data_IF_333894122238
#
_entry.id   IF_333894122238
#
_cell.length_a   1.000
_cell.length_b   1.000
_cell.length_c   1.000
_cell.angle_alpha   90.00
_cell.angle_beta   90.00
_cell.angle_gamma   90.00
#
_symmetry.space_group_name_H-M   'P 1'
#
loop_
_entity.id
_entity.type
_entity.pdbx_description
1 polymer ?
#
# COMPACT_ATOMS: atom_id res chain seq x y z
N UNK A 1 -16.49 -13.63 -0.90
CA UNK A 1 -16.49 -14.43 -2.26
C UNK A 1 -15.02 -15.08 -2.37
N UNK A 2 -13.47 -13.86 -2.51
CA UNK A 2 -12.32 -13.93 -2.75
C UNK A 2 -12.06 -15.39 -1.81
N UNK A 3 -12.12 -15.05 -0.55
CA UNK A 3 -11.45 -16.03 0.51
C UNK A 3 -12.12 -17.26 0.01
N UNK A 4 -13.42 -17.64 0.21
CA UNK A 4 -13.92 -18.63 -0.50
C UNK A 4 -13.57 -19.10 -1.92
N UNK A 5 -13.22 -18.54 -2.52
CA UNK A 5 -12.39 -19.15 -4.19
C UNK A 5 -10.69 -19.64 -3.30
N UNK A 6 -10.33 -18.60 -2.89
CA UNK A 6 -9.13 -19.28 -2.12
C UNK A 6 -9.12 -20.47 -1.71
N UNK A 7 -10.09 -20.86 -0.77
CA UNK A 7 -10.45 -22.57 -0.13
C UNK A 7 -10.51 -23.10 -1.11
N UNK A 8 -11.78 -22.99 -2.25
CA UNK A 8 -11.80 -23.98 -3.08
C UNK A 8 -10.80 -24.48 -3.95
N UNK A 9 -9.93 -23.49 -4.33
CA UNK A 9 -8.47 -23.48 -4.98
C UNK A 9 -7.67 -24.66 -4.72
N UNK A 10 -8.10 -24.91 -3.33
CA UNK A 10 -7.00 -26.14 -2.90
C UNK A 10 -7.64 -27.70 -3.83
N UNK A 11 -8.61 -27.87 -4.60
CA UNK A 11 -8.81 -28.80 -5.22
C UNK A 11 -8.11 -29.19 -6.56
N UNK A 12 -7.56 -28.15 -6.97
CA UNK A 12 -6.69 -28.50 -8.11
C UNK A 12 -5.01 -27.57 -7.66
N UNK A 13 -4.84 -27.32 -6.71
CA UNK A 13 -3.71 -26.64 -6.31
C UNK A 13 -2.56 -27.66 -6.51
N UNK A 14 -1.59 -27.03 -7.13
CA UNK A 14 0.17 -27.81 -7.21
C UNK A 14 0.80 -27.99 -6.12
N UNK A 15 0.37 -27.06 -5.22
CA UNK A 15 0.97 -26.98 -3.74
C UNK A 15 -0.07 -27.41 -2.62
N UNK A 16 -0.90 -28.08 -2.07
CA UNK A 16 -1.89 -28.01 -1.22
C UNK A 16 -1.57 -26.91 0.11
N UNK A 17 0.10 -27.70 0.72
CA UNK A 17 -0.22 -26.89 2.49
C UNK A 17 0.19 -25.45 1.85
N UNK A 18 0.71 -25.08 0.68
CA UNK A 18 0.99 -23.33 0.49
C UNK A 18 -0.44 -22.73 0.13
N UNK A 19 -1.09 -23.39 -0.28
CA UNK A 19 -3.02 -22.47 -0.60
C UNK A 19 -3.68 -23.36 0.64
N UNK A 20 -3.33 -24.25 1.45
CA UNK A 20 -4.21 -23.84 3.08
C UNK A 20 -3.79 -22.81 3.88
N UNK A 21 -2.43 -22.58 4.15
CA UNK A 21 -1.58 -21.43 4.37
C UNK A 21 -2.17 -19.93 4.14
N UNK A 22 -2.28 -20.07 2.80
CA UNK A 22 -2.57 -18.58 2.03
C UNK A 22 -4.06 -18.38 2.66
N UNK A 23 -4.84 -19.64 2.21
CA UNK A 23 -6.38 -19.49 2.58
C UNK A 23 -6.51 -19.22 4.34
N UNK A 24 -6.31 -19.92 4.86
CA UNK A 24 -5.57 -19.05 6.33
C UNK A 24 -5.07 -17.48 6.78
N UNK A 25 -4.61 -17.48 6.00
CA UNK A 25 -3.87 -16.24 6.15
C UNK A 25 -5.27 -15.25 5.13
N UNK A 26 -5.69 -15.27 4.56
CA UNK A 26 -6.98 -14.74 3.60
C UNK A 26 -8.06 -14.74 4.64
N UNK A 27 -8.14 -16.09 5.56
CA UNK A 27 -9.57 -16.11 6.26
C UNK A 27 -9.25 -15.14 7.41
N UNK A 28 -8.44 -14.86 8.12
CA UNK A 28 -7.90 -14.06 9.24
C UNK A 28 -7.69 -12.66 9.10
N UNK A 29 -7.57 -12.30 7.75
CA UNK A 29 -7.83 -11.12 7.30
C UNK A 29 -8.79 -10.93 6.95
N UNK A 30 -9.71 -11.89 6.30
CA UNK A 30 -11.17 -11.48 6.30
C UNK A 30 -11.93 -11.03 7.89
N UNK A 31 -12.03 -11.95 8.80
CA UNK A 31 -12.61 -11.69 10.30
C UNK A 31 -11.80 -10.74 10.73
N UNK A 32 -10.50 -10.17 10.54
CA UNK A 32 -10.10 -8.91 11.04
C UNK A 32 -10.72 -7.50 9.85
N UNK A 33 -10.64 -8.00 8.45
CA UNK A 33 -11.85 -6.57 8.60
C UNK A 33 -13.09 -6.50 8.94
N UNK A 34 -14.19 -7.70 8.90
CA UNK A 34 -15.28 -8.00 9.62
C UNK A 34 -15.12 -7.37 10.61
N UNK A 35 -14.26 -7.29 11.55
CA UNK A 35 -14.14 -6.61 12.90
C UNK A 35 -14.04 -4.97 12.80
N UNK A 36 -13.38 -4.99 12.05
CA UNK A 36 -12.77 -3.58 11.54
C UNK A 36 -14.42 -2.61 11.43
N UNK A 37 -15.27 -3.47 10.28
CA UNK A 37 -16.69 -2.97 9.88
C UNK A 37 -17.58 -2.90 10.56
N UNK A 38 -17.56 -3.91 11.79
CA UNK A 38 -18.52 -4.11 13.06
C UNK A 38 -18.53 -2.88 13.87
N UNK A 39 -17.21 -2.94 14.26
CA UNK A 39 -16.99 -1.91 15.20
C UNK A 39 -16.77 -0.09 15.36
N UNK A 40 -16.71 -0.11 13.98
CA UNK A 40 -16.67 1.12 13.42
C UNK A 40 -18.04 1.93 12.88
N UNK A 41 -18.69 2.35 14.24
CA UNK A 41 -20.31 2.33 13.68
C UNK A 41 -20.09 3.94 13.57
N UNK A 42 -19.55 4.72 13.24
CA UNK A 42 -19.48 5.91 13.10
C UNK A 42 -18.01 7.01 12.58
N UNK A 43 -18.26 7.84 12.15
CA UNK A 43 -17.04 8.62 11.58
C UNK A 43 -16.27 9.16 12.79
N UNK A 44 -16.52 9.16 13.93
CA UNK A 44 -15.73 9.57 14.97
C UNK A 44 -14.62 8.23 15.47
N UNK A 45 -15.36 7.35 15.64
CA UNK A 45 -14.64 5.52 15.21
C UNK A 45 -13.86 5.52 14.21
N UNK A 46 -14.12 6.14 12.78
CA UNK A 46 -13.53 5.92 11.65
C UNK A 46 -12.06 6.80 11.59
N UNK A 47 -12.05 7.79 12.39
CA UNK A 47 -11.47 8.60 12.45
C UNK A 47 -10.43 8.57 13.68
N UNK A 48 -10.89 8.02 14.60
CA UNK A 48 -10.09 7.14 15.72
C UNK A 48 -9.26 6.18 15.46
N UNK A 49 -9.59 5.10 14.87
CA UNK A 49 -8.86 3.99 14.15
C UNK A 49 -8.06 4.29 13.08
N UNK A 50 -8.16 5.57 12.05
CA UNK A 50 -6.75 6.05 11.63
C UNK A 50 -6.24 7.06 12.35
N UNK A 51 -6.34 7.37 13.18
CA UNK A 51 -5.19 8.22 14.90
C UNK A 51 -4.41 7.05 15.07
N UNK A 52 -5.22 5.83 15.17
CA UNK A 52 -4.38 4.74 15.84
C UNK A 52 -3.62 4.15 15.07
N UNK A 53 -3.73 4.18 13.21
CA UNK A 53 -2.71 3.49 12.71
C UNK A 53 -1.95 4.64 12.47
N UNK A 54 -1.76 5.97 12.71
CA UNK A 54 -0.62 7.44 12.80
C UNK A 54 0.07 7.11 13.59
N UNK A 55 -0.23 6.54 15.24
CA UNK A 55 0.06 6.50 16.09
C UNK A 55 1.40 5.34 16.02
N UNK A 56 0.45 3.97 15.50
CA UNK A 56 1.64 2.84 15.37
C UNK A 56 2.66 3.21 14.23
N UNK A 57 2.17 4.65 13.03
CA UNK A 57 3.48 4.80 11.99
C UNK A 57 4.61 5.20 13.39
N UNK A 58 4.12 6.16 13.82
CA UNK A 58 5.24 6.83 14.80
C UNK A 58 6.50 6.13 15.06
N UNK A 59 5.64 4.57 15.57
CA UNK A 59 6.48 3.91 16.24
C UNK A 59 7.87 3.42 15.12
N UNK A 60 6.89 3.21 14.07
CA UNK A 60 7.81 2.32 12.98
C UNK A 60 8.84 3.61 12.33
N UNK A 61 8.16 4.91 12.25
CA UNK A 61 9.06 5.91 11.48
C UNK A 61 10.16 6.18 12.39
N UNK A 62 9.97 6.37 13.85
CA UNK A 62 11.05 7.05 14.28
C UNK A 62 11.99 5.44 14.50
N UNK A 63 11.82 4.55 14.79
CA UNK A 63 12.37 2.66 14.93
C UNK A 63 13.31 2.85 13.71
N UNK A 64 12.68 2.96 12.41
CA UNK A 64 13.47 3.46 11.34
C UNK A 64 15.30 4.94 11.29
N UNK A 65 14.19 5.83 12.17
CA UNK A 65 15.46 6.52 12.39
C UNK A 65 16.05 6.14 13.48
N UNK A 66 15.93 5.66 14.56
CA UNK A 66 16.93 5.15 15.64
C UNK A 66 18.02 4.28 14.50
N UNK A 67 17.26 3.34 13.82
CA UNK A 67 18.14 2.78 13.28
C UNK A 67 19.58 3.07 12.10
N UNK A 68 18.81 4.23 11.29
CA UNK A 68 19.87 5.05 10.78
C UNK A 68 20.82 5.48 11.51
N UNK A 69 20.58 5.99 13.40
CA UNK A 69 21.53 7.12 13.30
C UNK A 69 22.56 5.62 14.27
N UNK A 70 21.85 4.52 14.60
CA UNK A 70 22.78 3.44 14.39
C UNK A 70 23.78 2.47 13.63
N UNK A 71 23.40 3.15 13.15
CA UNK A 71 24.39 2.50 11.88
C UNK A 71 23.53 1.01 11.17
N UNK A 72 22.51 0.68 11.80
CA UNK A 72 21.66 -0.60 11.84
C UNK A 72 20.74 -0.75 10.23
N UNK A 73 21.87 -1.65 9.68
CA UNK A 73 21.27 -2.01 8.65
C UNK A 73 20.78 -3.00 8.12
N UNK A 74 19.05 -3.39 7.31
CA UNK A 74 18.52 -4.16 7.20
C UNK A 74 19.18 -4.91 6.24
N UNK A 75 19.22 -4.57 4.98
CA UNK A 75 19.93 -4.98 3.83
C UNK A 75 20.68 -3.69 3.18
N UNK A 76 21.78 -4.00 2.70
CA UNK A 76 22.77 -3.10 1.36
C UNK A 76 22.20 -1.16 1.58
N UNK A 77 22.57 -0.90 2.86
CA UNK A 77 22.36 0.78 3.38
C UNK A 77 21.01 0.99 3.09
N UNK A 78 20.20 0.05 3.48
CA UNK A 78 18.86 0.21 3.65
C UNK A 78 18.21 -0.01 5.19
N UNK A 79 18.00 1.26 5.89
CA UNK A 79 17.13 1.27 7.26
C UNK A 79 15.37 1.15 7.09
N UNK A 80 15.34 0.20 7.94
CA UNK A 80 13.66 0.04 8.27
C UNK A 80 13.50 -0.27 9.98
N UNK A 81 12.54 0.24 10.80
CA UNK A 81 12.72 -0.28 11.75
C UNK A 81 12.08 -2.10 12.34
N UNK A 82 13.01 -2.39 13.03
CA UNK A 82 13.02 -3.94 13.51
C UNK A 82 12.17 -5.05 12.96
N UNK A 83 12.23 -5.53 12.14
CA UNK A 83 10.98 -6.64 11.90
C UNK A 83 9.77 -6.19 10.49
N UNK A 84 10.33 -5.08 9.89
CA UNK A 84 9.98 -4.92 8.63
C UNK A 84 10.77 -5.06 7.27
N UNK A 85 10.39 -5.41 6.07
CA UNK A 85 10.74 -5.39 4.82
C UNK A 85 10.95 -3.91 4.70
N UNK A 86 11.69 -3.16 3.62
CA UNK A 86 11.98 -1.67 3.85
C UNK A 86 10.82 -1.42 2.94
N UNK A 87 10.48 -2.61 1.07
CA UNK A 87 9.26 -2.23 0.42
C UNK A 87 8.67 -1.76 1.17
N UNK A 88 7.36 -3.19 2.16
CA UNK A 88 6.94 -3.03 2.78
C UNK A 88 6.46 -1.77 4.35
N UNK A 89 7.27 -1.46 4.43
CA UNK A 89 7.34 -0.20 5.62
C UNK A 89 7.27 1.02 4.81
N UNK A 90 7.89 1.54 3.90
CA UNK A 90 7.17 2.35 2.48
C UNK A 90 6.05 2.24 2.16
N UNK A 91 5.39 1.61 2.24
CA UNK A 91 4.40 1.62 1.53
C UNK A 91 3.15 1.57 2.72
N UNK A 92 3.51 1.13 4.31
CA UNK A 92 2.67 1.26 5.51
C UNK A 92 2.92 2.99 5.80
N UNK A 93 3.88 3.47 5.41
CA UNK A 93 4.63 5.05 6.10
C UNK A 93 3.33 6.02 5.01
N UNK A 94 3.70 5.51 3.59
CA UNK A 94 2.72 6.31 2.30
C UNK A 94 1.38 5.81 2.98
N UNK A 95 0.81 5.32 3.21
CA UNK A 95 -0.91 5.17 4.20
C UNK A 95 -1.02 5.93 5.42
N UNK A 96 0.00 6.29 6.19
CA UNK A 96 0.20 6.93 7.38
C UNK A 96 0.35 8.32 6.71
N UNK A 97 0.91 8.93 5.76
CA UNK A 97 0.80 10.16 5.12
C UNK A 97 -0.40 10.53 4.83
N UNK A 98 -1.36 10.16 4.22
CA UNK A 98 -2.31 10.11 3.53
C UNK A 98 -3.94 10.17 4.72
N UNK A 99 -3.67 9.15 5.56
CA UNK A 99 -4.18 9.22 6.81
C UNK A 99 -4.25 10.53 7.72
N UNK A 100 -3.33 10.95 7.88
CA UNK A 100 -2.72 11.93 8.99
C UNK A 100 -2.59 13.16 8.09
N UNK A 101 -2.49 13.04 6.65
CA UNK A 101 -3.10 14.52 6.42
C UNK A 101 -4.63 15.01 6.66
N UNK A 102 -5.68 13.64 6.56
CA UNK A 102 -6.64 13.63 6.33
C UNK A 102 -7.47 14.09 7.64
N UNK A 103 -6.93 13.17 9.04
CA UNK A 103 -7.30 13.25 10.13
C UNK A 103 -6.78 15.04 10.70
N UNK A 104 -5.37 15.24 10.31
CA UNK A 104 -4.95 16.29 10.82
C UNK A 104 -5.79 17.43 10.39
N UNK A 105 -6.14 17.55 9.33
CA UNK A 105 -6.66 18.46 8.54
C UNK A 105 -8.44 18.63 9.43
N UNK A 106 -8.38 17.90 9.83
CA UNK A 106 -10.76 17.11 10.72
C UNK A 106 -10.10 17.58 12.69
N UNK A 107 -8.81 17.73 12.89
CA UNK A 107 -8.60 17.68 14.29
C UNK A 107 -8.21 18.88 14.42
N UNK A 108 -8.34 19.47 16.25
CA UNK A 108 -7.59 20.25 16.89
C UNK A 108 -6.56 19.39 17.52
N UNK A 109 -5.72 20.60 18.28
CA UNK A 109 -5.21 20.19 19.37
C UNK A 109 -3.46 19.28 18.93
N UNK A 110 -3.89 18.24 20.17
CA UNK A 110 -2.73 16.91 20.19
C UNK A 110 -3.11 16.39 19.03
N UNK A 111 -3.85 16.14 18.60
CA UNK A 111 -4.00 14.81 17.31
C UNK A 111 -4.15 15.67 16.18
N UNK A 112 -3.69 17.14 16.01
CA UNK A 112 -3.38 17.26 14.72
C UNK A 112 -2.28 17.52 14.87
N UNK A 113 -1.24 17.98 15.89
CA UNK A 113 -0.09 18.24 15.91
C UNK A 113 0.86 16.56 15.99
N UNK A 114 0.23 15.71 15.89
CA UNK A 114 0.20 14.39 15.87
C UNK A 114 0.32 13.98 14.24
N UNK A 115 -0.80 13.86 13.75
CA UNK A 115 -1.05 13.71 12.39
C UNK A 115 -0.40 14.43 11.67
N UNK A 116 -0.04 15.74 11.97
CA UNK A 116 0.62 16.66 11.23
C UNK A 116 1.99 16.18 10.99
N UNK A 117 2.78 15.98 12.67
CA UNK A 117 4.37 15.78 12.72
C UNK A 117 4.70 14.59 12.09
N UNK A 118 3.76 13.53 12.10
CA UNK A 118 4.55 12.52 11.23
C UNK A 118 4.30 12.28 10.12
N UNK A 119 3.90 13.21 8.81
CA UNK A 119 4.15 12.96 7.83
C UNK A 119 5.51 13.72 7.13
N UNK A 120 6.51 14.45 7.92
CA UNK A 120 7.70 14.90 7.64
C UNK A 120 8.70 13.26 8.33
N UNK A 121 7.85 13.12 9.70
CA UNK A 121 8.95 12.14 9.72
C UNK A 121 8.84 10.27 9.27
N UNK A 122 7.60 10.39 8.33
CA UNK A 122 7.27 9.61 7.68
C UNK A 122 8.45 9.68 6.49
N UNK A 123 8.09 10.70 5.72
CA UNK A 123 8.86 10.94 4.67
C UNK A 123 10.25 10.65 4.31
N UNK A 124 10.97 11.37 5.60
CA UNK A 124 11.94 10.90 6.09
C UNK A 124 12.13 9.21 6.09
N UNK A 125 11.71 8.60 6.76
CA UNK A 125 11.81 7.49 6.94
C UNK A 125 11.82 6.59 5.62
N UNK A 126 10.51 6.85 4.90
CA UNK A 126 10.79 6.61 3.59
C UNK A 126 12.08 6.63 2.96
N UNK A 127 12.41 8.21 2.99
CA UNK A 127 13.74 7.94 1.80
C UNK A 127 14.65 6.75 2.42
N UNK A 128 14.44 7.07 3.98
CA UNK A 128 15.82 5.84 4.52
C UNK A 128 15.65 4.40 4.47
N UNK A 129 14.25 3.88 3.73
CA UNK A 129 14.28 2.33 3.49
C UNK A 129 14.84 2.01 2.16
N UNK A 130 15.67 3.33 1.54
CA UNK A 130 15.66 2.74 0.20
C UNK A 130 14.69 2.25 -1.21
N UNK A 131 13.79 2.70 -0.78
CA UNK A 131 12.32 1.72 -1.67
C UNK A 131 12.42 3.20 -2.19
N UNK A 132 12.63 2.84 -3.81
CA UNK A 132 12.56 3.69 -5.08
C UNK A 132 10.81 3.78 -5.04
N UNK A 133 10.30 2.46 -4.40
CA UNK A 133 8.59 3.03 -5.34
C UNK A 133 8.33 3.20 -3.77
N UNK A 134 8.48 3.69 -2.77
CA UNK A 134 8.07 4.33 -1.64
C UNK A 134 8.40 5.84 -1.85
N UNK A 135 9.20 6.33 -2.46
CA UNK A 135 9.62 7.65 -2.69
C UNK A 135 8.55 7.84 -4.03
N UNK A 136 8.19 7.24 -5.33
CA UNK A 136 7.60 7.08 -6.06
C UNK A 136 6.05 7.70 -5.97
N UNK A 137 5.95 6.73 -4.73
CA UNK A 137 4.18 7.22 -3.90
C UNK A 137 4.40 8.06 -3.35
N UNK A 138 5.50 8.57 -2.67
CA UNK A 138 5.40 9.63 -2.07
C UNK A 138 5.70 11.11 -2.35
N UNK A 139 6.18 10.79 -3.91
CA UNK A 139 5.97 12.11 -4.90
C UNK A 139 4.79 12.00 -5.35
N UNK A 140 3.73 10.96 -6.05
CA UNK A 140 2.30 11.03 -6.48
C UNK A 140 1.57 11.74 -5.05
N UNK A 141 1.84 11.54 -3.77
CA UNK A 141 1.26 12.07 -2.70
C UNK A 141 1.37 13.13 -2.58
N UNK A 142 2.28 13.41 -2.70
CA UNK A 142 3.11 15.36 -2.67
C UNK A 142 1.83 16.44 -4.06
N UNK A 143 2.58 15.75 -4.97
CA UNK A 143 1.57 16.11 -6.35
C UNK A 143 0.35 15.86 -6.41
N UNK A 144 -0.48 15.02 -5.89
CA UNK A 144 -1.89 15.01 -5.89
C UNK A 144 -2.71 15.53 -4.80
N UNK A 145 -1.63 16.09 -3.60
CA UNK A 145 -2.22 17.54 -2.40
C UNK A 145 -1.81 18.90 -3.16
N UNK A 146 -0.73 19.03 -3.97
CA UNK A 146 -0.40 20.17 -4.72
C UNK A 146 -1.61 20.56 -5.75
N UNK A 147 -1.75 19.48 -6.62
CA UNK A 147 -2.94 19.43 -7.78
C UNK A 147 -4.32 20.02 -7.48
N UNK A 148 -4.90 19.43 -6.02
CA UNK A 148 -6.22 19.70 -5.64
C UNK A 148 -5.91 20.33 -4.71
N UNK A 149 -5.19 20.42 -3.89
CA UNK A 149 -5.08 21.64 -2.89
C UNK A 149 -5.91 21.54 -1.77
N UNK A 150 -6.54 20.42 -1.57
CA UNK A 150 -6.93 19.65 -0.89
C UNK A 150 -6.64 19.77 0.65
N UNK A 151 -7.27 20.59 1.72
CA UNK A 151 -6.52 21.13 3.21
C UNK A 151 -5.58 22.31 3.02
N UNK A 152 -5.11 22.99 2.21
CA UNK A 152 -4.19 23.24 2.42
C UNK A 152 -4.86 25.08 2.06
N UNK A 153 -4.22 25.86 3.55
CA UNK A 153 -5.17 27.41 2.45
C UNK A 153 -4.03 27.82 1.52
N UNK A 154 -4.23 29.12 1.29
CA UNK A 154 -4.23 29.96 0.16
C UNK A 154 -2.54 29.93 -0.04
N UNK A 155 -1.72 30.42 0.98
CA UNK A 155 -0.36 30.42 1.11
C UNK A 155 0.23 29.26 1.07
N UNK A 156 0.07 27.71 1.43
CA UNK A 156 1.10 27.17 1.64
C UNK A 156 0.67 26.34 0.03
N UNK A 157 -0.14 26.56 -0.73
CA UNK A 157 -0.08 26.09 -2.44
C UNK A 157 1.07 27.13 -2.61
N UNK A 158 2.04 27.98 -1.96
CA UNK A 158 3.09 28.50 -2.93
C UNK A 158 4.38 28.17 -2.29
N UNK A 159 4.36 27.30 -1.10
CA UNK A 159 5.59 26.86 -0.26
C UNK A 159 5.80 25.06 -0.78
N UNK A 160 4.44 24.36 -0.97
CA UNK A 160 4.77 23.58 -2.19
C UNK A 160 5.64 23.33 -2.72
N UNK A 161 5.97 23.51 -3.95
CA UNK A 161 7.03 23.76 -4.98
C UNK A 161 8.20 23.43 -3.63
N UNK A 162 8.30 24.24 -3.41
CA UNK A 162 9.69 24.45 -2.24
C UNK A 162 9.89 22.76 -1.72
N UNK A 163 8.46 22.46 -0.60
CA UNK A 163 8.75 21.43 -0.35
C UNK A 163 8.71 19.94 -1.57
N UNK A 164 8.84 19.77 -2.47
CA UNK A 164 8.83 18.87 -3.61
C UNK A 164 10.45 19.15 -3.70
N UNK A 165 10.83 20.48 -3.87
CA UNK A 165 12.40 20.53 -4.38
C UNK A 165 13.21 20.02 -3.09
N UNK A 166 13.07 20.50 -1.95
CA UNK A 166 13.57 20.30 -0.57
C UNK A 166 13.82 18.69 -0.30
N UNK A 167 12.44 18.00 -1.18
CA UNK A 167 12.47 16.14 -1.01
C UNK A 167 13.28 15.60 -1.92
N UNK A 168 13.36 16.41 -3.33
CA UNK A 168 13.88 15.89 -4.12
C UNK A 168 15.55 16.23 -3.92
N UNK A 169 15.60 16.99 -3.41
CA UNK A 169 17.21 17.70 -2.94
C UNK A 169 17.69 16.48 -2.03
N UNK A 170 17.19 15.87 -1.12
CA UNK A 170 17.21 15.38 0.15
C UNK A 170 17.63 13.52 -1.14
N UNK A 171 16.43 13.43 -2.08
CA UNK A 171 16.57 12.38 -2.99
C UNK A 171 17.93 12.39 -3.75
N UNK A 172 18.61 13.53 -3.98
CA UNK A 172 19.95 13.31 -4.83
C UNK A 172 21.11 13.24 -3.99
N UNK A 173 20.79 14.23 -2.47
CA UNK A 173 21.86 13.66 -1.78
C UNK A 173 22.57 12.17 -1.09
N UNK A 174 21.10 11.33 -1.09
CA UNK A 174 20.81 9.58 -1.12
C UNK A 174 21.18 9.19 -2.22
N UNK A 175 21.29 9.55 -3.55
CA UNK A 175 21.82 9.51 -5.09
C UNK A 175 23.57 9.64 -4.16
N UNK A 176 24.23 10.39 -3.84
CA UNK A 176 25.50 10.78 -3.65
C UNK A 176 26.58 10.43 -2.79
N UNK A 177 25.66 9.23 -1.83
CA UNK A 177 26.24 8.66 -1.20
C UNK A 177 26.88 7.02 -0.81
N UNK A 178 26.05 6.75 -2.22
CA UNK A 178 26.01 5.36 -2.24
C UNK A 178 24.43 5.05 -3.45
N UNK A 179 23.60 5.67 -3.78
CA UNK A 179 22.55 5.42 -4.27
C UNK A 179 23.20 5.76 -6.06
N UNK A 180 24.75 6.39 -6.42
CA UNK A 180 25.14 6.80 -7.50
C UNK A 180 24.72 5.07 -8.46
N UNK A 181 25.49 4.52 -7.72
CA UNK A 181 26.11 2.75 -7.91
C UNK A 181 24.90 2.47 -8.21
N UNK A 182 23.64 2.52 -7.95
CA UNK A 182 22.36 2.04 -7.82
C UNK A 182 21.51 2.75 -8.85
N UNK A 183 21.88 3.78 -8.99
CA UNK A 183 20.57 5.55 -10.21
C UNK A 183 21.80 4.78 -11.17
N UNK A 184 22.92 4.67 -11.39
CA UNK A 184 23.67 4.30 -12.18
C UNK A 184 23.24 2.97 -13.42
N UNK A 185 22.60 1.83 -12.39
CA UNK A 185 22.08 0.86 -13.06
C UNK A 185 20.83 0.46 -13.41
N UNK A 186 20.28 2.04 -13.51
CA UNK A 186 18.82 2.41 -13.68
C UNK A 186 18.92 2.36 -15.63
N UNK A 187 19.71 3.07 -16.14
CA UNK A 187 19.88 2.92 -17.79
C UNK A 187 19.94 1.38 -18.14
N UNK A 188 20.91 0.65 -17.06
CA UNK A 188 21.12 -0.53 -17.50
C UNK A 188 20.32 -1.22 -17.24
N UNK A 189 19.63 -1.47 -16.10
CA UNK A 189 18.15 -2.37 -15.97
C UNK A 189 17.37 -2.29 -17.00
N UNK A 190 16.92 -0.81 -17.05
CA UNK A 190 15.79 -0.70 -18.36
C UNK A 190 16.32 -1.48 -19.72
N UNK A 191 17.77 -0.93 -20.02
CA UNK A 191 18.23 -1.95 -21.21
C UNK A 191 18.32 -3.30 -21.25
N UNK A 192 18.63 -4.05 -20.38
CA UNK A 192 19.11 -5.20 -19.95
C UNK A 192 17.74 -5.81 -19.68
N UNK A 193 16.37 -4.93 -19.27
CA UNK A 193 14.99 -5.93 -19.05
C UNK A 193 14.94 -6.19 -18.04
N UNK A 194 15.68 -6.19 -16.77
CA UNK A 194 15.46 -6.86 -15.45
C UNK A 194 14.84 -6.19 -14.60
N UNK A 195 14.49 -4.52 -14.38
CA UNK A 195 14.32 -3.94 -13.31
C UNK A 195 14.43 -4.56 -11.85
N UNK A 196 15.30 -4.89 -11.70
CA UNK A 196 16.10 -5.54 -10.45
C UNK A 196 15.33 -6.92 -10.21
N UNK A 197 15.91 -7.55 -11.79
CA UNK A 197 14.90 -8.87 -12.12
C UNK A 197 13.55 -9.67 -11.70
N UNK A 198 12.57 -8.22 -11.85
CA UNK A 198 11.22 -8.76 -11.53
C UNK A 198 10.76 -8.94 -13.24
N UNK A 199 11.25 -8.81 -14.27
CA UNK A 199 10.84 -8.45 -15.75
C UNK A 199 10.78 -10.38 -16.18
N UNK A 200 11.54 -11.04 -15.99
CA UNK A 200 11.43 -12.34 -16.14
C UNK A 200 10.83 -12.90 -15.08
N UNK A 201 10.55 -12.20 -13.74
CA UNK A 201 9.79 -13.16 -12.96
C UNK A 201 8.17 -13.25 -13.51
N UNK A 202 7.59 -11.62 -14.00
CA UNK A 202 6.74 -11.06 -14.22
C UNK A 202 6.46 -12.52 -15.54
N UNK A 203 7.51 -12.26 -16.35
CA UNK A 203 7.40 -13.12 -17.74
C UNK A 203 7.17 -14.36 -17.39
N UNK A 204 7.50 -15.25 -16.67
CA UNK A 204 7.14 -16.55 -16.11
C UNK A 204 6.00 -16.56 -15.52
N UNK A 205 5.55 -15.50 -14.50
CA UNK A 205 4.00 -15.57 -14.11
C UNK A 205 2.94 -15.49 -15.21
N UNK A 206 3.25 -14.33 -16.00
CA UNK A 206 2.34 -14.28 -17.51
C UNK A 206 2.11 -15.82 -18.33
N UNK A 207 3.14 -16.40 -18.07
CA UNK A 207 3.33 -17.62 -19.02
C UNK A 207 2.67 -18.89 -18.17
N UNK A 208 2.56 -18.25 -16.90
CA UNK A 208 2.00 -19.41 -15.83
C UNK A 208 1.04 -19.45 -16.14
N UNK A 209 0.36 -17.91 -15.85
CA UNK A 209 -1.54 -17.28 -16.19
C UNK A 209 -1.81 -17.92 -17.50
N UNK A 210 -1.21 -17.64 -18.67
CA UNK A 210 -1.80 -18.50 -19.73
C UNK A 210 -1.87 -20.25 -19.74
N UNK A 211 -1.22 -21.35 -19.15
CA UNK A 211 -1.54 -22.10 -19.01
C UNK A 211 -2.32 -22.54 -18.21
N UNK A 212 -3.02 -21.99 -17.13
CA UNK A 212 -4.26 -22.43 -16.71
C UNK A 212 -4.68 -20.89 -15.78
N UNK A 213 -5.66 -20.15 -17.10
CA UNK A 213 -6.09 -18.76 -17.40
C UNK A 213 -7.51 -18.22 -16.22
N UNK A 214 -8.50 -19.57 -16.27
CA UNK A 214 -9.38 -19.48 -15.33
C UNK A 214 -9.27 -19.94 -14.34
N UNK A 215 -8.55 -20.70 -13.67
CA UNK A 215 -8.48 -21.35 -12.20
C UNK A 215 -7.27 -21.03 -11.54
N UNK A 216 -5.85 -20.68 -12.28
CA UNK A 216 -4.82 -21.13 -11.30
C UNK A 216 -4.37 -21.81 -11.19
N UNK A 217 -3.21 -22.26 -10.26
CA UNK A 217 -2.60 -23.30 -9.68
C UNK A 217 -2.91 -23.56 -8.34
N UNK A 218 -3.73 -22.77 -7.92
CA UNK A 218 -3.79 -22.55 -5.98
C UNK A 218 -3.29 -21.48 -5.57
N UNK A 219 -4.47 -20.79 -4.84
CA UNK A 219 -4.04 -19.50 -4.20
C UNK A 219 -2.66 -19.81 -3.73
N UNK A 220 -2.31 -18.55 -3.96
CA UNK A 220 -0.02 -18.22 -2.65
C UNK A 220 0.75 -19.33 -4.01
N UNK A 221 0.29 -20.04 -4.87
CA UNK A 221 1.70 -20.97 -5.52
C UNK A 221 2.54 -20.53 -6.96
N UNK A 222 2.30 -19.01 -6.68
CA UNK A 222 2.99 -18.27 -7.72
C UNK A 222 4.55 -18.10 -7.39
N UNK A 223 4.81 -18.52 -6.42
CA UNK A 223 6.49 -18.73 -6.51
C UNK A 223 7.12 -20.19 -6.72
N UNK A 224 6.40 -21.45 -6.97
CA UNK A 224 6.49 -22.81 -7.36
C UNK A 224 6.25 -22.58 -8.89
N UNK A 225 5.45 -21.79 -9.63
CA UNK A 225 5.27 -21.44 -10.73
C UNK A 225 6.55 -20.59 -11.52
N UNK A 226 6.91 -19.89 -10.61
CA UNK A 226 7.79 -19.16 -11.41
C UNK A 226 9.31 -20.21 -11.00
N UNK A 227 9.52 -21.01 -10.30
CA UNK A 227 10.39 -21.33 -9.56
C UNK A 227 10.37 -22.60 -10.90
N UNK A 228 9.68 -23.44 -11.24
CA UNK A 228 9.80 -24.19 -12.57
C UNK A 228 10.17 -23.48 -13.82
N UNK A 229 9.92 -22.30 -14.05
CA UNK A 229 10.15 -21.32 -15.46
C UNK A 229 11.90 -20.99 -15.33
N UNK A 230 12.16 -20.69 -14.14
CA UNK A 230 13.50 -19.61 -13.60
C UNK A 230 14.43 -20.19 -13.04
N UNK A 231 13.94 -21.00 -12.31
CA UNK A 231 15.07 -21.93 -11.30
C UNK A 231 15.43 -21.39 -10.26
N UNK A 232 14.90 -21.48 -9.13
CA UNK A 232 14.57 -21.25 -7.76
C UNK A 232 13.73 -20.29 -7.49
N UNK A 233 13.58 -20.03 -5.67
CA UNK A 233 12.42 -19.22 -5.62
C UNK A 233 12.33 -17.32 -5.48
N UNK A 234 11.31 -17.04 -6.19
CA UNK A 234 10.82 -16.18 -6.43
C UNK A 234 9.67 -15.43 -6.16
N UNK A 235 9.53 -13.91 -5.34
CA UNK A 235 7.90 -13.55 -5.30
C UNK A 235 7.72 -13.12 -6.49
N UNK A 236 6.49 -12.97 -6.61
CA UNK A 236 5.86 -12.39 -7.44
C UNK A 236 6.24 -10.68 -7.59
N UNK A 237 6.26 -9.89 -6.73
CA UNK A 237 6.38 -8.77 -6.66
C UNK A 237 5.53 -7.63 -7.61
N UNK A 238 4.38 -8.33 -7.54
CA UNK A 238 3.16 -7.69 -8.37
C UNK A 238 1.85 -8.61 -7.61
N UNK A 239 1.09 -7.95 -7.07
CA UNK A 239 0.09 -8.51 -6.27
C UNK A 239 -1.15 -9.11 -7.49
N UNK A 240 -1.44 -8.37 -8.55
CA UNK A 240 -2.52 -8.52 -9.98
C UNK A 240 -1.64 -9.95 -10.36
N UNK A 241 -0.87 -10.39 -10.52
CA UNK A 241 0.18 -11.31 -11.32
C UNK A 241 0.10 -12.76 -10.11
N UNK A 242 0.69 -12.36 -8.56
CA UNK A 242 0.50 -13.21 -7.63
C UNK A 242 -0.75 -14.17 -7.89
N UNK A 243 -1.73 -13.07 -7.83
CA UNK A 243 -3.41 -13.72 -7.60
C UNK A 243 -4.12 -14.08 -8.73
N UNK A 244 -3.73 -13.30 -10.01
CA UNK A 244 -4.12 -14.39 -11.36
C UNK A 244 -3.03 -15.66 -11.34
N UNK A 245 -2.21 -15.59 -11.57
CA UNK A 245 -1.31 -17.20 -11.12
C UNK A 245 -2.00 -17.86 -10.19
N UNK A 246 -2.33 -17.76 -8.84
CA UNK A 246 -2.73 -18.85 -8.17
C UNK A 246 -4.37 -18.90 -8.16
N UNK A 247 -5.33 -17.95 -8.59
CA UNK A 247 -6.23 -17.68 -8.28
C UNK A 247 -6.88 -17.85 -9.63
N UNK A 248 -6.39 -17.52 -11.15
CA UNK A 248 -6.76 -17.58 -12.25
C UNK A 248 -7.64 -16.09 -12.34
N UNK A 249 -8.08 -15.88 -13.37
CA UNK A 249 -9.24 -14.84 -13.96
C UNK A 249 -10.16 -14.49 -12.92
N UNK A 250 -10.91 -15.78 -12.50
CA UNK A 250 -11.80 -15.65 -11.25
C UNK A 250 -11.41 -15.04 -9.90
N UNK A 251 -9.86 -15.54 -9.79
CA UNK A 251 -9.79 -14.84 -8.57
C UNK A 251 -9.08 -13.41 -8.73
N UNK A 252 -8.40 -13.17 -9.09
CA UNK A 252 -8.32 -11.37 -9.92
C UNK A 252 -9.47 -10.86 -9.41
N UNK A 253 -10.52 -11.36 -10.69
CA UNK A 253 -12.03 -10.50 -10.49
C UNK A 253 -12.45 -10.52 -8.94
N UNK A 254 -12.72 -11.25 -8.60
CA UNK A 254 -12.96 -11.37 -7.02
C UNK A 254 -11.97 -10.70 -6.28
N UNK A 255 -10.84 -10.24 -6.13
CA UNK A 255 -10.11 -9.76 -5.39
C UNK A 255 -10.42 -8.07 -5.79
N UNK A 256 -10.20 -7.65 -7.25
CA UNK A 256 -10.28 -6.37 -7.72
C UNK A 256 -11.42 -6.05 -7.11
N UNK A 257 -12.75 -6.78 -7.68
CA UNK A 257 -13.81 -6.52 -7.03
C UNK A 257 -14.15 -6.67 -5.84
N UNK A 258 -13.51 -7.11 -4.53
CA UNK A 258 -13.61 -6.62 -3.44
C UNK A 258 -12.96 -4.94 -3.24
N UNK A 259 -11.67 -4.76 -3.82
CA UNK A 259 -11.24 -3.33 -3.66
C UNK A 259 -12.11 -2.68 -4.14
N UNK A 260 -12.93 -2.59 -5.65
CA UNK A 260 -13.41 -1.88 -5.89
C UNK A 260 -14.75 -1.71 -5.16
N UNK A 261 -15.48 -2.95 -4.79
CA UNK A 261 -16.57 -2.37 -3.71
C UNK A 261 -16.52 -1.82 -2.46
N UNK A 262 -14.80 -1.65 -1.64
CA UNK A 262 -15.04 -0.72 -0.83
C UNK A 262 -14.63 0.49 -1.17
N UNK A 263 -13.66 0.53 -1.95
CA UNK A 263 -13.19 2.22 -2.40
C UNK A 263 -14.20 2.94 -3.48
N UNK A 264 -14.95 2.00 -4.24
CA UNK A 264 -16.09 2.38 -4.96
C UNK A 264 -16.98 3.67 -3.94
N UNK A 265 -17.99 3.33 -3.49
CA UNK A 265 -18.63 4.01 -2.88
C UNK A 265 -18.15 5.29 -2.21
N UNK A 266 -16.52 5.30 -1.89
CA UNK A 266 -16.27 5.88 -1.42
C UNK A 266 -15.72 7.32 -2.55
N UNK A 267 -16.16 6.86 -3.89
CA UNK A 267 -15.64 7.75 -5.02
C UNK A 267 -17.23 8.48 -5.17
N UNK A 268 -18.22 8.13 -4.69
CA UNK A 268 -19.22 8.97 -4.77
C UNK A 268 -19.51 9.56 -3.64
N UNK A 269 -18.59 9.73 -2.87
CA UNK A 269 -18.64 11.37 -1.52
C UNK A 269 -18.74 12.49 -2.21
N UNK A 270 -19.05 13.34 -2.04
CA UNK A 270 -18.33 14.36 -2.05
C UNK A 270 -17.32 15.29 -1.72
N UNK A 271 -16.82 16.73 -2.22
CA UNK A 271 -16.09 17.42 -1.28
C UNK A 271 -14.53 16.91 -1.00
N UNK A 272 -13.92 17.35 -0.07
CA UNK A 272 -12.24 17.08 0.20
C UNK A 272 -12.01 15.78 0.56
N UNK A 273 -13.33 14.74 1.57
CA UNK A 273 -13.38 13.53 1.98
C UNK A 273 -12.81 12.28 0.74
N UNK A 274 -13.74 12.66 -0.36
CA UNK A 274 -13.68 12.15 -1.76
C UNK A 274 -12.19 12.07 -2.05
N UNK A 275 -11.63 12.91 -2.37
CA UNK A 275 -10.18 13.21 -2.55
C UNK A 275 -8.84 12.42 -1.81
N UNK A 276 -9.14 12.80 -0.87
CA UNK A 276 -8.56 11.68 0.38
C UNK A 276 -8.44 10.12 0.18
N UNK A 277 -9.51 9.75 -0.28
CA UNK A 277 -10.19 8.33 -0.55
C UNK A 277 -9.60 7.95 -1.65
N UNK A 278 -9.82 8.68 -2.54
CA UNK A 278 -9.35 8.75 -4.27
C UNK A 278 -7.62 8.03 -4.16
N UNK A 279 -6.85 9.53 -3.53
CA UNK A 279 -5.65 9.22 -3.21
C UNK A 279 -4.74 7.50 -2.50
N UNK A 280 -5.63 7.47 -1.48
CA UNK A 280 -5.56 6.36 -1.13
C UNK A 280 -5.49 5.11 -1.74
N UNK A 281 -6.97 5.27 -2.57
CA UNK A 281 -7.17 3.90 -3.55
C UNK A 281 -5.86 3.93 -4.41
N UNK A 282 -5.69 4.92 -5.13
CA UNK A 282 -4.34 5.12 -5.85
C UNK A 282 -2.79 4.40 -5.18
N UNK A 283 -2.84 4.96 -4.40
CA UNK A 283 -1.88 4.36 -3.20
C UNK A 283 -1.67 2.69 -3.21
N UNK A 284 -3.04 2.20 -2.93
CA UNK A 284 -3.01 1.12 -3.01
C UNK A 284 -2.69 0.30 -4.32
N UNK A 285 -3.32 0.75 -5.14
CA UNK A 285 -2.97 0.95 -6.73
C UNK A 285 -1.93 0.51 -7.22
N UNK A 286 -1.10 1.36 -7.04
CA UNK A 286 0.04 1.73 -7.44
C UNK A 286 1.06 0.42 -6.92
N UNK A 287 0.92 0.78 -5.62
CA UNK A 287 1.79 -0.32 -4.58
C UNK A 287 1.52 -2.11 -5.31
N UNK A 288 0.15 -2.19 -5.40
CA UNK A 288 0.18 -3.41 -5.68
C UNK A 288 0.19 -4.15 -7.17
N UNK A 289 1.21 -2.87 -8.17
CA UNK A 289 1.57 -3.81 -8.94
C UNK A 289 3.06 -4.05 -8.78
N UNK A 290 3.69 -3.93 -7.88
CA UNK A 290 5.07 -3.51 -7.69
C UNK A 290 5.28 -4.51 -5.91
N UNK A 291 4.36 -4.92 -5.55
CA UNK A 291 4.66 -5.28 -4.39
C UNK A 291 3.40 -6.78 -3.73
N UNK A 292 3.62 -7.47 -3.21
CA UNK A 292 2.38 -8.72 -2.53
C UNK A 292 1.49 -8.30 -1.63
N UNK A 293 0.82 -7.36 -1.96
CA UNK A 293 0.45 -6.55 -1.07
C UNK A 293 -1.38 -7.23 -0.80
N UNK A 294 -1.88 -8.54 -1.69
CA UNK A 294 -2.98 -9.29 -1.26
C UNK A 294 -3.06 -9.94 -0.42
N UNK A 295 -1.84 -10.16 0.36
CA UNK A 295 -1.68 -11.00 1.70
C UNK A 295 -1.65 -9.62 2.65
N UNK A 296 -1.45 -8.70 2.58
CA UNK A 296 -0.63 -7.43 3.37
C UNK A 296 -1.77 -7.17 4.57
N UNK A 297 -1.45 -7.03 5.68
CA UNK A 297 -2.61 -6.32 6.80
C UNK A 297 -3.42 -5.05 6.06
N UNK A 298 -2.30 -4.14 5.69
CA UNK A 298 -2.42 -2.83 5.41
C UNK A 298 -3.61 -2.36 4.55
N UNK A 299 -3.44 -3.59 3.14
CA UNK A 299 -4.41 -3.25 2.17
C UNK A 299 -6.10 -3.46 2.68
N UNK A 300 -5.83 -4.87 3.71
CA UNK A 300 -7.21 -5.20 4.30
C UNK A 300 -8.16 -4.35 5.16
N UNK A 301 -6.50 -3.63 5.72
CA UNK A 301 -7.08 -2.55 6.95
C UNK A 301 -8.02 -1.32 6.21
N UNK A 302 -7.02 -1.18 5.00
CA UNK A 302 -7.47 0.24 4.11
C UNK A 302 -8.90 0.23 3.53
N UNK A 303 -8.90 -1.22 2.88
CA UNK A 303 -10.71 -1.50 2.78
C UNK A 303 -11.65 -1.55 3.22
N UNK A 304 -11.32 -2.19 4.84
CA UNK A 304 -12.17 -2.31 5.80
C UNK A 304 -12.61 -0.58 6.21
N UNK A 305 -12.04 -0.32 6.16
CA UNK A 305 -11.49 1.58 6.66
C UNK A 305 -12.79 2.11 6.08
N UNK A 306 -12.34 1.46 4.32
CA UNK A 306 -12.88 2.31 2.99
C UNK A 306 -14.83 2.35 3.10
N UNK A 307 -14.98 0.65 3.76
CA UNK A 307 -16.46 -0.45 3.61
C UNK A 307 -16.87 0.19 4.98
N UNK A 308 -16.57 0.29 5.51
CA UNK A 308 -16.93 0.76 7.14
C UNK A 308 -17.81 1.91 7.46
N UNK A 309 -17.07 3.01 6.41
CA UNK A 309 -17.83 4.52 6.24
C UNK A 309 -18.51 4.36 5.17
N UNK A 310 -18.68 3.85 4.07
CA UNK A 310 -19.76 3.62 3.12
C UNK A 310 -20.99 3.18 3.67
N UNK A 311 -21.13 2.47 4.54
CA UNK A 311 -22.15 2.24 5.68
C UNK A 311 -22.98 3.45 6.35
N UNK A 312 -22.03 4.24 6.68
CA UNK A 312 -22.48 5.67 7.09
C UNK A 312 -23.38 6.59 6.69
N UNK A 313 -22.46 6.62 5.06
CA UNK A 313 -22.83 7.55 4.29
C UNK A 313 -24.57 6.93 3.47
N UNK A 314 -25.33 5.83 3.68
CA UNK A 314 -26.32 5.04 3.22
C UNK A 314 -27.46 5.68 5.04
N UNK A 315 -27.19 5.84 5.65
CA UNK A 315 -27.36 5.62 6.78
C UNK A 315 -28.40 7.69 7.24
N UNK A 316 -27.86 8.20 6.24
CA UNK A 316 -27.84 9.69 6.64
C UNK A 316 -29.50 10.20 5.98
N UNK A 317 -30.86 10.34 5.92
CA UNK A 317 -31.45 10.82 5.33
C UNK A 317 -31.28 11.96 4.91
N UNK A 318 -31.81 12.10 3.21
CA UNK A 318 -31.63 13.62 2.94
C UNK A 318 -32.72 14.47 3.63
N UNK A 319 -32.18 15.18 4.05
CA UNK A 319 -33.25 16.20 4.67
C UNK A 319 -32.43 16.94 5.89
N UNK A 320 -31.60 17.74 6.68
CA UNK A 320 -31.32 18.93 6.52
C UNK A 320 -30.29 19.89 6.69
N UNK A 321 -30.31 20.09 5.65
CA UNK A 321 -29.44 21.55 5.10
C UNK A 321 -30.21 22.50 5.80
N UNK A 322 -29.70 23.48 6.61
CA UNK A 322 -30.71 24.79 7.12
C UNK A 322 -29.14 25.29 6.58
N UNK A 323 -30.12 26.89 6.28
CA UNK A 323 -28.69 27.86 5.72
C UNK A 323 -28.08 28.80 6.55
#
# INVERSE_FOLDING_TARGET
>A
MFVLWSWVSLFWSIHPAITVSMAFTYTQLLIASVLVVLYVADQARLEALMFAYVLGSWVSALGTLAAFVEGTQVVYARYAAIGFDPNDLAVYLNVAIVIGWYVGGRSGGVMRLLCWGVIPVAFLAVFLTGSRLGVLVSGMIIAWVLLTGIGLGRRWRSWAPVLLVALASLFVVDLAHDGFTRAATIPYEIRSGTLGNRIPIWNAGLEGFWNRPLIGFGTGTFPFVAERLLGGFHSAHNAFLSVAVGGGVVGLLLWVGLAASALGQRCLLRGPSRAYWVLLGAVLVVSSFILNLEARKVTWLVLSMAAAGGSLCVTVPKGTERP
#
